data_IF_368962985479
#
_entry.id   IF_368962985479
#
_cell.length_a   1.000
_cell.length_b   1.000
_cell.length_c   1.000
_cell.angle_alpha   90.00
_cell.angle_beta   90.00
_cell.angle_gamma   90.00
#
_symmetry.space_group_name_H-M   'P 1'
#
loop_
_entity.id
_entity.type
_entity.pdbx_description
1 polymer ?
#
# COMPACT_ATOMS: atom_id res chain seq x y z
N UNK A 1 20.85 -18.43 6.64
CA UNK A 1 20.28 -16.77 5.55
C UNK A 1 19.35 -16.61 6.45
N UNK A 2 19.22 -16.09 7.20
CA UNK A 2 17.91 -14.91 7.80
C UNK A 2 17.14 -13.92 6.61
N UNK A 3 16.01 -14.92 6.80
CA UNK A 3 15.09 -14.88 5.89
C UNK A 3 14.80 -13.24 5.92
N UNK A 4 15.25 -12.08 4.86
CA UNK A 4 14.54 -10.62 5.06
C UNK A 4 12.90 -10.79 4.75
N UNK A 5 12.81 -10.95 6.18
CA UNK A 5 11.11 -10.37 6.50
C UNK A 5 10.85 -8.78 6.32
N UNK A 6 9.56 -8.42 5.88
CA UNK A 6 9.18 -7.02 6.05
C UNK A 6 8.42 -7.31 7.56
N UNK A 7 8.95 -5.66 7.78
CA UNK A 7 7.92 -5.37 9.11
C UNK A 7 6.71 -5.34 9.45
N UNK A 8 6.47 -5.96 10.21
CA UNK A 8 4.77 -6.57 10.83
C UNK A 8 3.33 -5.34 10.35
N UNK A 9 4.34 -3.73 10.10
CA UNK A 9 3.27 -2.77 9.59
C UNK A 9 2.78 -3.26 8.18
N UNK A 10 3.97 -3.22 7.43
CA UNK A 10 4.31 -3.34 6.63
C UNK A 10 3.73 -4.15 5.50
N UNK A 11 2.85 -5.55 5.99
CA UNK A 11 1.68 -6.68 5.92
C UNK A 11 0.52 -5.85 5.78
N UNK A 12 0.00 -6.41 4.78
CA UNK A 12 -1.56 -6.21 4.62
C UNK A 12 -2.38 -6.99 5.51
N UNK A 13 -3.22 -5.82 6.39
CA UNK A 13 -4.58 -6.68 7.24
C UNK A 13 -5.73 -6.14 6.52
N UNK A 14 -6.35 -6.76 5.98
CA UNK A 14 -7.17 -6.19 4.97
C UNK A 14 -8.77 -6.19 6.25
N UNK A 15 -8.88 -7.26 6.79
CA UNK A 15 -9.50 -6.79 8.36
C UNK A 15 -9.43 -5.52 9.15
N UNK A 16 -9.10 -4.76 8.96
CA UNK A 16 -8.74 -3.16 9.47
C UNK A 16 -8.67 -2.35 8.77
N UNK A 17 -9.19 -2.59 7.10
CA UNK A 17 -9.44 -1.55 6.27
C UNK A 17 -10.73 -1.83 5.91
N UNK A 18 -11.03 -0.21 5.52
CA UNK A 18 -12.48 -0.29 4.94
C UNK A 18 -12.35 -0.04 3.09
N UNK A 19 -11.94 -1.58 2.87
CA UNK A 19 -11.65 -1.69 1.65
C UNK A 19 -11.21 -1.33 0.71
N UNK A 20 -10.18 -0.32 0.67
CA UNK A 20 -9.36 0.59 -0.19
C UNK A 20 -8.96 0.04 -1.23
N UNK A 21 -8.38 -1.11 -1.45
CA UNK A 21 -7.77 -2.11 -2.71
C UNK A 21 -8.95 -2.36 -3.75
N UNK A 22 -9.92 -2.30 -2.99
CA UNK A 22 -11.50 -3.19 -3.69
C UNK A 22 -11.86 -1.87 -4.54
N UNK A 23 -12.24 -0.40 -4.38
CA UNK A 23 -12.48 0.39 -4.35
C UNK A 23 -11.98 0.99 -5.53
N UNK A 24 -10.78 1.59 -4.79
CA UNK A 24 -10.14 2.83 -5.70
C UNK A 24 -9.27 2.56 -6.56
N UNK A 25 -8.80 1.63 -6.74
CA UNK A 25 -7.57 0.70 -8.05
C UNK A 25 -8.82 0.34 -9.17
N UNK A 26 -8.56 0.50 -10.48
CA UNK A 26 -9.66 0.15 -11.63
C UNK A 26 -9.12 -1.64 -11.83
N UNK A 27 -9.81 -2.14 -11.83
CA UNK A 27 -9.65 -3.51 -12.34
C UNK A 27 -9.26 -3.91 -13.79
N UNK A 28 -8.62 -5.08 -14.20
CA UNK A 28 -8.79 -5.31 -15.58
C UNK A 28 -9.09 -7.06 -15.43
N UNK A 29 -9.93 -7.38 -16.07
CA UNK A 29 -9.96 -8.75 -15.47
C UNK A 29 -8.59 -9.71 -16.98
N UNK A 30 -8.03 -8.71 -17.47
CA UNK A 30 -6.80 -10.04 -18.44
C UNK A 30 -5.52 -9.98 -17.46
N UNK A 31 -5.77 -8.86 -16.26
CA UNK A 31 -4.25 -8.78 -15.05
C UNK A 31 -5.16 -9.78 -14.55
N UNK A 32 -5.95 -11.13 -14.58
CA UNK A 32 -6.25 -11.31 -13.39
C UNK A 32 -7.50 -10.97 -12.27
N UNK A 33 -7.64 -9.88 -12.25
CA UNK A 33 -9.07 -9.71 -11.26
C UNK A 33 -10.40 -9.96 -11.77
N UNK A 34 -10.91 -11.22 -12.62
CA UNK A 34 -12.47 -11.33 -12.62
C UNK A 34 -13.04 -10.61 -13.83
N UNK A 35 -12.84 -9.24 -13.43
CA UNK A 35 -13.83 -8.82 -13.87
C UNK A 35 -13.07 -7.35 -14.47
N UNK A 36 -13.71 -6.04 -15.38
CA UNK A 36 -12.95 -5.06 -15.79
C UNK A 36 -13.86 -4.16 -14.40
N UNK A 37 -13.54 -3.11 -14.00
CA UNK A 37 -13.88 -2.01 -13.14
C UNK A 37 -13.55 -0.86 -13.29
N UNK A 38 -14.01 0.63 -13.18
CA UNK A 38 -13.26 1.46 -13.47
C UNK A 38 -12.90 1.85 -12.23
N UNK A 39 -11.84 3.06 -12.02
CA UNK A 39 -11.44 3.70 -10.46
C UNK A 39 -12.23 3.61 -9.93
N UNK A 40 -12.10 3.76 -8.67
CA UNK A 40 -13.24 4.15 -7.44
C UNK A 40 -14.52 3.71 -7.68
N UNK A 41 -14.90 2.74 -8.28
CA UNK A 41 -16.39 2.06 -8.18
C UNK A 41 -15.79 0.95 -7.12
N UNK A 42 -17.30 0.29 -6.64
CA UNK A 42 -16.73 -0.90 -5.57
C UNK A 42 -16.85 -2.18 -6.21
N UNK A 43 -15.97 -3.26 -5.96
CA UNK A 43 -15.59 -4.34 -6.27
C UNK A 43 -17.03 -4.85 -5.98
N UNK A 44 -17.99 -6.29 -6.76
CA UNK A 44 -19.03 -6.18 -6.54
C UNK A 44 -19.67 -7.74 -5.54
N UNK A 45 -17.79 -7.99 -5.26
CA UNK A 45 -17.75 -8.84 -3.97
C UNK A 45 -17.85 -8.30 -3.10
N UNK A 46 -17.90 -7.11 -3.12
CA UNK A 46 -17.36 -6.06 -1.58
C UNK A 46 -18.69 -6.11 -0.89
N UNK A 47 -18.43 -6.72 0.51
CA UNK A 47 -19.58 -6.50 0.86
C UNK A 47 -20.15 -4.90 2.25
N UNK A 48 -21.41 -5.02 2.40
CA UNK A 48 -21.93 -3.17 2.94
C UNK A 48 -20.72 -3.30 4.88
N UNK A 49 -20.18 -4.36 5.39
CA UNK A 49 -19.06 -4.38 6.59
C UNK A 49 -17.46 -4.04 5.74
N UNK A 50 -17.60 -3.96 4.30
CA UNK A 50 -15.83 -3.58 3.97
C UNK A 50 -15.12 -5.11 3.72
N UNK A 51 -16.11 -6.34 3.59
CA UNK A 51 -15.39 -7.15 3.61
C UNK A 51 -15.56 -7.77 2.23
N UNK A 52 -14.17 -9.20 1.78
CA UNK A 52 -14.88 -9.40 0.40
C UNK A 52 -15.55 -10.74 0.73
N UNK A 53 -16.52 -11.10 -0.21
CA UNK A 53 -17.66 -11.93 0.46
C UNK A 53 -16.61 -13.81 -0.30
N UNK A 54 -15.81 -13.03 -1.08
CA UNK A 54 -15.67 -14.31 -1.82
C UNK A 54 -13.64 -14.44 -1.50
N UNK A 55 -13.39 -14.17 -0.23
CA UNK A 55 -12.17 -13.64 -0.07
C UNK A 55 -11.06 -14.98 0.17
N UNK A 56 -11.60 -15.94 0.45
CA UNK A 56 -11.38 -17.56 0.71
C UNK A 56 -11.21 -18.10 -0.34
N UNK A 57 -11.90 -18.04 -1.84
CA UNK A 57 -12.43 -18.56 -3.28
C UNK A 57 -12.00 -17.96 -4.09
N UNK A 58 -11.11 -16.68 -3.89
CA UNK A 58 -9.75 -15.73 -4.84
C UNK A 58 -9.13 -16.73 -6.15
N UNK A 59 -8.89 -17.60 -5.24
CA UNK A 59 -7.99 -19.05 -6.47
C UNK A 59 -8.87 -19.31 -7.47
N UNK A 60 -9.80 -20.23 -6.67
CA UNK A 60 -11.20 -21.17 -7.52
C UNK A 60 -11.90 -20.07 -8.46
N UNK A 61 -12.43 -19.01 -8.14
CA UNK A 61 -12.67 -17.69 -8.77
C UNK A 61 -12.36 -17.11 -9.92
N UNK A 62 -11.04 -17.48 -9.92
CA UNK A 62 -10.09 -16.83 -11.30
C UNK A 62 -9.77 -15.61 -10.45
N UNK A 63 -9.57 -14.84 -9.34
CA UNK A 63 -9.33 -13.90 -9.35
C UNK A 63 -7.79 -14.01 -8.49
N UNK A 64 -6.52 -14.46 -9.44
CA UNK A 64 -5.37 -14.30 -8.97
C UNK A 64 -4.42 -13.30 -8.74
N UNK A 65 -4.93 -12.01 -9.68
CA UNK A 65 -4.88 -10.20 -9.56
C UNK A 65 -4.81 -10.07 -8.13
N UNK A 66 -6.21 -10.59 -7.44
CA UNK A 66 -6.57 -9.83 -6.25
C UNK A 66 -5.47 -10.75 -5.06
N UNK A 67 -4.96 -12.25 -5.65
CA UNK A 67 -4.05 -13.31 -4.54
C UNK A 67 -3.04 -12.47 -4.54
N UNK A 68 -2.44 -12.11 -5.96
CA UNK A 68 -1.26 -11.33 -5.90
C UNK A 68 -0.80 -10.33 -5.32
N UNK A 69 -1.74 -9.51 -5.62
CA UNK A 69 -1.90 -8.04 -4.92
C UNK A 69 -1.73 -7.66 -2.99
N UNK A 70 -0.36 -7.42 -3.10
CA UNK A 70 -0.26 -6.78 -1.66
C UNK A 70 -0.42 -4.97 -1.64
N UNK A 71 -1.28 -4.44 -0.53
CA UNK A 71 -1.22 -3.24 -0.43
C UNK A 71 -0.33 -2.56 0.65
N UNK A 72 0.61 -3.40 1.14
CA UNK A 72 1.75 -3.27 2.06
C UNK A 72 1.71 -2.39 3.25
N UNK A 73 0.24 -2.69 3.70
CA UNK A 73 0.02 -2.17 5.02
C UNK A 73 -1.01 -1.03 4.53
N UNK A 74 -1.19 0.00 3.49
CA UNK A 74 -1.57 1.17 2.86
C UNK A 74 -2.92 1.00 3.92
N UNK A 75 -3.91 0.32 3.34
CA UNK A 75 -5.05 0.18 3.51
C UNK A 75 -5.24 0.41 4.89
N UNK A 76 -4.83 -0.51 6.10
CA UNK A 76 -5.24 -0.96 7.27
C UNK A 76 -4.74 0.94 8.06
N UNK A 77 -3.34 1.38 7.27
CA UNK A 77 -3.05 2.18 8.70
C UNK A 77 -3.75 3.68 7.79
N UNK A 78 -4.23 3.48 7.02
CA UNK A 78 -4.87 5.34 6.19
C UNK A 78 -6.44 5.06 6.77
N UNK A 79 -7.46 3.79 7.23
CA UNK A 79 -8.26 3.92 7.82
C UNK A 79 -8.15 3.90 9.45
N UNK A 80 -6.94 3.66 9.79
CA UNK A 80 -6.60 4.29 11.18
C UNK A 80 -6.48 5.31 11.52
N UNK A 81 -5.95 6.44 10.39
CA UNK A 81 -5.46 8.13 10.15
C UNK A 81 -6.94 8.48 9.76
N UNK A 82 -8.02 8.11 9.12
CA UNK A 82 -9.45 8.43 8.95
C UNK A 82 -9.78 8.59 10.62
N UNK A 83 -10.04 7.09 10.77
CA UNK A 83 -10.79 7.38 12.81
C UNK A 83 -9.49 8.33 13.80
N UNK A 84 -8.77 8.47 13.33
CA UNK A 84 -8.00 9.62 14.34
C UNK A 84 -8.19 10.87 13.65
N UNK A 85 -8.98 11.18 12.80
CA UNK A 85 -8.86 12.76 12.14
C UNK A 85 -10.13 12.76 11.94
N UNK A 86 -11.03 11.40 11.39
CA UNK A 86 -12.36 12.34 11.32
C UNK A 86 -13.44 11.65 12.61
N UNK A 87 -13.17 10.67 13.50
CA UNK A 87 -13.84 9.77 14.48
C UNK A 87 -14.49 8.70 13.85
N UNK A 88 -14.10 8.81 12.20
CA UNK A 88 -14.89 7.33 11.64
C UNK A 88 -13.90 7.27 10.24
N UNK A 89 -14.31 6.22 9.37
CA UNK A 89 -13.89 6.00 7.96
C UNK A 89 -14.32 5.45 7.16
N UNK A 90 -15.84 5.63 7.27
CA UNK A 90 -16.80 4.48 7.00
C UNK A 90 -16.72 5.66 5.37
N UNK A 91 -16.30 5.22 3.85
CA UNK A 91 -16.45 5.97 3.26
C UNK A 91 -17.93 5.62 2.33
N UNK A 92 -18.54 4.93 3.30
CA UNK A 92 -20.51 4.95 2.37
C UNK A 92 -21.20 5.55 2.73
N UNK A 93 -20.97 6.11 4.04
CA UNK A 93 -21.57 7.22 4.66
C UNK A 93 -21.00 8.66 4.87
N UNK A 94 -20.35 8.31 4.51
CA UNK A 94 -19.46 10.12 4.63
C UNK A 94 -18.78 10.26 3.87
N UNK A 95 -19.34 11.09 2.70
CA UNK A 95 -18.24 11.96 1.25
C UNK A 95 -17.33 12.53 2.11
N UNK A 96 -16.93 13.14 2.92
CA UNK A 96 -15.93 13.78 3.63
C UNK A 96 -15.28 13.21 3.25
N UNK A 97 -15.20 12.19 4.41
CA UNK A 97 -14.37 10.92 4.55
C UNK A 97 -13.76 10.63 3.37
N UNK A 98 -14.30 10.12 2.44
CA UNK A 98 -14.39 9.05 1.41
C UNK A 98 -13.74 9.90 0.30
N UNK A 99 -13.74 11.12 0.20
CA UNK A 99 -12.50 11.82 -0.83
C UNK A 99 -11.20 11.90 -0.38
N UNK A 100 -11.35 12.19 1.12
CA UNK A 100 -9.69 12.23 2.02
C UNK A 100 -9.04 10.88 1.47
N UNK A 101 -9.67 9.96 1.84
CA UNK A 101 -9.19 8.71 1.76
C UNK A 101 -8.91 8.54 0.34
N UNK A 102 -9.99 8.48 -0.62
CA UNK A 102 -9.82 8.20 -1.72
C UNK A 102 -8.47 8.52 -2.25
N UNK A 103 -8.59 9.73 -2.40
CA UNK A 103 -7.45 10.87 -3.01
C UNK A 103 -6.11 10.55 -2.21
N UNK A 104 -5.87 10.14 -0.87
CA UNK A 104 -4.61 9.91 -0.07
C UNK A 104 -3.90 8.34 -0.36
N UNK A 105 -5.05 7.69 -0.86
CA UNK A 105 -4.64 6.07 -1.10
C UNK A 105 -3.34 5.72 -1.72
N UNK A 106 -2.88 6.50 -3.14
CA UNK A 106 -2.25 6.60 -3.97
C UNK A 106 -1.01 6.67 -3.67
N UNK A 107 -0.68 7.53 -2.96
CA UNK A 107 0.23 8.38 -2.10
C UNK A 107 0.80 7.70 -0.90
N UNK A 108 -0.12 7.07 -0.30
CA UNK A 108 0.13 6.05 0.98
C UNK A 108 0.84 4.85 0.58
N UNK A 109 -0.34 4.35 -0.54
CA UNK A 109 0.18 3.19 -1.31
C UNK A 109 1.85 2.95 -1.77
N UNK A 110 2.58 4.48 -2.20
CA UNK A 110 3.42 4.66 -2.91
C UNK A 110 4.63 4.69 -1.65
N UNK A 111 4.37 5.24 -0.60
CA UNK A 111 5.28 5.43 0.80
C UNK A 111 5.23 4.06 1.20
N UNK A 112 4.56 3.06 1.54
CA UNK A 112 4.64 1.53 2.28
C UNK A 112 5.87 1.11 1.20
N UNK A 113 5.54 1.36 -0.19
CA UNK A 113 6.26 0.50 -1.10
C UNK A 113 7.82 0.99 -0.92
N UNK A 114 8.07 2.13 -0.44
CA UNK A 114 9.43 2.69 -0.25
C UNK A 114 9.84 2.23 0.45
N UNK A 115 8.96 2.03 1.98
CA UNK A 115 9.59 1.74 3.42
C UNK A 115 9.92 0.31 3.21
N UNK A 116 9.11 -0.48 2.37
CA UNK A 116 8.81 -1.97 1.98
C UNK A 116 10.69 -1.98 1.70
N UNK A 117 11.07 -1.47 0.54
CA UNK A 117 11.84 -1.55 -0.54
C UNK A 117 13.12 -1.14 0.46
N UNK A 118 13.16 0.38 1.42
CA UNK A 118 13.97 0.55 2.11
C UNK A 118 14.52 -0.10 2.85
N UNK A 119 13.40 -1.09 4.04
CA UNK A 119 13.60 -1.94 4.71
C UNK A 119 14.39 -3.57 4.62
N UNK A 120 13.60 -4.13 3.06
CA UNK A 120 14.07 -4.84 3.01
C UNK A 120 15.60 -4.87 2.49
N UNK A 121 16.17 -3.40 1.49
CA UNK A 121 17.44 -3.65 1.46
C UNK A 121 18.21 -3.21 2.51
N UNK A 122 17.96 -2.57 3.80
CA UNK A 122 18.56 -2.09 4.86
C UNK A 122 19.05 -3.86 5.22
N UNK A 123 17.76 -4.79 5.76
CA UNK A 123 18.31 -5.63 6.06
C UNK A 123 18.74 -7.31 5.95
N UNK A 124 19.08 -6.76 4.10
CA UNK A 124 19.57 -7.84 3.16
C UNK A 124 21.09 -7.19 3.12
N UNK A 125 21.43 -6.07 3.15
CA UNK A 125 22.48 -5.35 2.76
C UNK A 125 23.34 -4.91 4.31
N UNK A 126 22.89 -5.15 5.25
CA UNK A 126 23.10 -4.56 6.82
C UNK A 126 23.65 -2.70 6.70
N UNK A 127 23.02 -2.33 6.00
CA UNK A 127 22.99 -0.79 5.65
C UNK A 127 22.63 0.16 6.65
N UNK A 128 23.17 0.60 7.42
CA UNK A 128 22.17 1.97 8.57
C UNK A 128 22.02 2.96 8.04
N UNK A 129 22.33 3.44 6.86
CA UNK A 129 21.85 4.43 5.97
C UNK A 129 20.70 4.26 5.34
N UNK A 130 20.45 3.07 4.76
CA UNK A 130 19.22 3.01 4.40
C UNK A 130 17.98 2.66 5.34
N UNK A 131 18.44 1.92 6.66
CA UNK A 131 17.67 1.69 7.78
C UNK A 131 16.93 3.65 8.30
N UNK A 132 18.04 3.91 8.41
CA UNK A 132 18.12 5.29 9.24
C UNK A 132 16.90 6.34 7.86
N UNK A 133 17.46 6.39 6.87
CA UNK A 133 16.13 6.44 5.87
C UNK A 133 14.59 6.08 5.91
N UNK A 134 14.83 4.86 5.98
CA UNK A 134 13.08 4.16 6.57
C UNK A 134 12.62 4.51 7.37
N UNK A 135 13.34 4.86 8.51
CA UNK A 135 12.83 5.77 9.80
C UNK A 135 12.35 6.71 9.66
N UNK A 136 13.10 7.48 8.98
CA UNK A 136 13.31 9.11 8.59
C UNK A 136 11.95 9.25 7.83
N UNK A 137 11.46 8.49 6.70
CA UNK A 137 10.29 8.16 6.39
C UNK A 137 8.96 8.05 7.34
N UNK A 138 9.12 6.86 7.74
CA UNK A 138 8.10 6.46 8.54
C UNK A 138 7.90 7.54 9.88
N UNK A 139 8.64 8.24 9.97
CA UNK A 139 8.69 9.10 11.07
C UNK A 139 7.56 10.31 10.68
N UNK A 140 7.45 10.22 8.99
CA UNK A 140 6.36 11.34 8.66
C UNK A 140 4.88 10.53 8.49
N UNK A 141 4.77 9.45 8.86
CA UNK A 141 3.54 8.91 8.84
C UNK A 141 2.17 9.65 9.06
N UNK A 142 2.32 10.52 9.79
CA UNK A 142 0.91 11.34 10.16
C UNK A 142 0.78 12.16 9.10
N UNK A 143 1.81 12.89 8.27
CA UNK A 143 1.53 13.91 7.40
C UNK A 143 1.61 13.20 5.80
N UNK A 144 1.54 11.86 5.71
CA UNK A 144 1.99 11.09 4.24
C UNK A 144 0.18 11.16 3.51
N UNK A 145 -0.65 11.14 4.37
CA UNK A 145 -2.13 11.82 3.74
C UNK A 145 -2.18 12.58 2.69
N UNK A 146 -1.53 14.14 3.45
CA UNK A 146 -1.39 14.91 2.98
C UNK A 146 -0.60 15.50 2.37
N UNK A 147 0.42 15.11 1.80
CA UNK A 147 1.76 15.61 1.15
C UNK A 147 1.28 16.00 -0.35
N UNK A 148 2.27 17.09 -0.50
CA UNK A 148 1.94 17.48 -2.06
C UNK A 148 2.66 17.20 -2.82
N UNK A 149 2.54 17.08 -4.36
CA UNK A 149 3.13 15.80 -5.52
C UNK A 149 4.79 16.53 -5.39
N UNK A 150 5.09 17.85 -4.78
CA UNK A 150 6.75 18.17 -4.81
C UNK A 150 7.31 17.29 -3.27
N UNK A 151 6.45 17.69 -2.36
CA UNK A 151 6.99 16.34 -0.89
C UNK A 151 6.73 15.14 -1.96
N UNK A 152 5.74 14.25 -2.50
CA UNK A 152 5.87 12.93 -2.93
C UNK A 152 7.32 12.79 -3.90
N UNK A 153 7.91 13.89 -4.81
CA UNK A 153 8.51 13.48 -5.78
C UNK A 153 10.07 13.84 -5.36
N UNK A 154 10.15 14.70 -4.16
CA UNK A 154 11.64 14.76 -3.55
C UNK A 154 11.73 13.67 -2.68
N UNK A 155 11.11 12.93 -1.64
CA UNK A 155 10.88 11.62 -0.96
C UNK A 155 11.39 10.54 -2.44
N UNK A 156 10.60 10.00 -3.61
CA UNK A 156 10.81 9.84 -4.77
C UNK A 156 12.76 9.76 -4.86
N UNK A 157 13.10 10.73 -5.22
CA UNK A 157 14.02 10.88 -5.94
C UNK A 157 15.06 10.35 -4.39
N UNK A 158 14.67 10.52 -3.34
CA UNK A 158 15.96 10.09 -2.13
C UNK A 158 15.88 8.43 -2.60
N UNK A 159 14.83 8.40 -2.17
CA UNK A 159 14.77 6.65 -2.32
C UNK A 159 15.10 6.10 -3.81
N UNK A 160 15.25 6.68 -4.28
CA UNK A 160 15.84 6.21 -5.68
C UNK A 160 17.26 6.05 -5.38
N UNK A 161 17.66 7.58 -5.18
CA UNK A 161 19.19 7.48 -4.90
C UNK A 161 19.52 6.43 -3.93
N UNK A 162 19.08 6.25 -3.08
CA UNK A 162 19.67 5.52 -1.96
C UNK A 162 19.62 3.88 -2.10
N UNK A 163 18.84 3.53 -3.15
CA UNK A 163 18.52 2.34 -3.90
C UNK A 163 19.39 2.32 -4.68
N UNK A 164 19.61 3.49 -5.93
CA UNK A 164 20.42 3.12 -6.69
C UNK A 164 21.43 2.15 -7.07
N UNK A 165 22.56 1.72 -5.91
CA UNK A 165 23.58 1.03 -5.99
C UNK A 165 23.29 -0.33 -5.85
N UNK A 166 22.51 -0.65 -5.32
CA UNK A 166 22.01 -2.16 -5.08
C UNK A 166 21.79 -2.73 -6.58
N UNK A 167 21.16 -1.78 -7.15
CA UNK A 167 20.11 -2.33 -8.65
C UNK A 167 21.61 -2.59 -9.77
N UNK A 168 22.84 -1.91 -9.45
CA UNK A 168 23.89 -2.73 -10.07
C UNK A 168 24.30 -3.70 -9.90
N UNK A 169 24.39 -4.21 -8.18
CA UNK A 169 25.39 -5.59 -7.39
C UNK A 169 23.72 -6.45 -8.01
N UNK A 170 22.93 -6.34 -8.45
CA UNK A 170 22.05 -7.45 -8.95
C UNK A 170 22.83 -7.97 -10.46
N UNK A 171 22.99 -6.83 -11.53
CA UNK A 171 23.70 -7.31 -13.14
C UNK A 171 24.96 -7.68 -12.69
N UNK A 172 25.78 -7.76 -11.41
CA UNK A 172 27.30 -8.46 -11.28
C UNK A 172 27.10 -9.48 -10.88
N UNK A 173 25.95 -10.08 -10.32
CA UNK A 173 25.66 -11.54 -9.65
C UNK A 173 24.87 -12.76 -10.25
N UNK A 174 24.44 -12.35 -11.45
CA UNK A 174 24.16 -13.56 -12.21
C UNK A 174 25.36 -13.31 -13.53
#
# INVERSE_FOLDING_TARGET
>A
MTEARLPAHLKADCSACVALCCVIPPFDAAQGFGFDKAAETPCHHLCPDHRCGIHDALIERSFAGCVAFDCLGAGQRLTALAVARFGDADWRTRPDVARWLFAAYPRMRQVQEWLARLSLAAKVSGSTGLQALADELEGQAPHWPDWSAAEQATWQARVQLALAPLAGQRKSRS
#
